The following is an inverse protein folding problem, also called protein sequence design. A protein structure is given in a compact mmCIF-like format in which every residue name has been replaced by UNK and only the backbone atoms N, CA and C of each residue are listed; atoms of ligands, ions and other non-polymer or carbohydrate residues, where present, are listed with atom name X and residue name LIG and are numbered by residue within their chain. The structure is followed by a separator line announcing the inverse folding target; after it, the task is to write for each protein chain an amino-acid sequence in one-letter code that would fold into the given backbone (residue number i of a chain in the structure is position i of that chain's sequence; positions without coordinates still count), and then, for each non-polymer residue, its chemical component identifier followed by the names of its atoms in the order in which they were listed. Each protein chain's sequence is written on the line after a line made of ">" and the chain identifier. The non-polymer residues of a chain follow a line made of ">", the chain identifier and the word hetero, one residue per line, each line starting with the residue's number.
data_IF_581755628732
#
_entry.id   IF_581755628732
#
_cell.length_a   1.000
_cell.length_b   1.000
_cell.length_c   1.000
_cell.angle_alpha   90.00
_cell.angle_beta   90.00
_cell.angle_gamma   90.00
#
_symmetry.space_group_name_H-M   'P 1'
#
loop_
_entity.id
_entity.type
_entity.pdbx_description
1 polymer ?
#
# COMPACT_ATOMS: atom_id res chain seq x y z
N UNK A 1 -13.49 13.73 53.67
CA UNK A 1 -13.84 13.18 54.46
C UNK A 1 -15.04 12.61 53.67
N UNK A 2 -14.83 11.04 52.94
CA UNK A 2 -14.70 9.72 53.26
C UNK A 2 -14.73 8.62 52.42
N UNK A 3 -14.05 7.95 52.70
CA UNK A 3 -13.69 6.79 52.12
C UNK A 3 -14.72 5.77 51.78
N UNK A 4 -14.79 4.94 50.75
CA UNK A 4 -14.89 3.09 50.66
C UNK A 4 -14.57 2.30 49.66
N UNK A 5 -13.69 2.22 50.07
CA UNK A 5 -13.20 0.54 49.66
C UNK A 5 -14.54 -0.44 48.96
N UNK A 6 -14.17 -1.71 48.60
CA UNK A 6 -14.63 -3.23 48.87
C UNK A 6 -15.13 -3.73 47.69
N UNK A 7 -14.66 -4.58 46.75
CA UNK A 7 -14.39 -5.93 47.58
C UNK A 7 -16.01 -6.69 46.41
N UNK A 8 -15.78 -7.86 46.34
CA UNK A 8 -14.53 -8.86 45.63
C UNK A 8 -15.44 -10.32 44.92
N UNK A 9 -13.79 -11.44 44.95
CA UNK A 9 -14.08 -12.28 44.33
C UNK A 9 -15.06 -12.90 44.18
N UNK A 10 -15.63 -14.22 43.52
CA UNK A 10 -16.72 -15.50 43.45
C UNK A 10 -16.02 -16.32 41.95
N UNK A 11 -15.99 -17.75 41.84
CA UNK A 11 -15.41 -18.60 42.17
C UNK A 11 -15.38 -19.95 41.30
N UNK A 12 -14.41 -20.89 41.45
CA UNK A 12 -14.80 -21.91 40.29
C UNK A 12 -15.24 -22.83 41.06
N UNK A 13 -16.11 -24.16 40.33
CA UNK A 13 -16.09 -25.32 40.56
C UNK A 13 -16.20 -26.52 39.13
N UNK A 14 -15.43 -27.01 38.86
CA UNK A 14 -15.27 -28.58 39.20
C UNK A 14 -16.04 -29.79 38.91
N UNK A 15 -15.43 -30.78 38.17
CA UNK A 15 -15.91 -32.10 38.07
C UNK A 15 -17.43 -32.34 37.03
N UNK A 16 -17.52 -33.81 36.37
CA UNK A 16 -16.67 -34.80 36.01
C UNK A 16 -17.32 -36.06 35.52
N UNK A 17 -17.79 -36.10 34.42
CA UNK A 17 -18.13 -37.77 33.78
C UNK A 17 -17.43 -38.56 32.89
N UNK A 18 -16.97 -39.77 33.22
CA UNK A 18 -16.18 -40.23 32.47
C UNK A 18 -17.96 -41.40 32.00
N UNK A 19 -17.78 -41.77 31.07
CA UNK A 19 -18.14 -42.76 29.82
C UNK A 19 -18.55 -42.28 28.24
N UNK A 20 -17.68 -43.58 27.52
CA UNK A 20 -17.56 -45.02 27.62
C UNK A 20 -17.05 -45.08 26.25
N UNK A 21 -16.44 -46.05 25.78
CA UNK A 21 -15.77 -46.90 24.59
C UNK A 21 -16.73 -47.23 23.58
N UNK A 22 -15.97 -47.51 22.26
CA UNK A 22 -16.65 -48.10 21.08
C UNK A 22 -18.19 -47.53 20.04
N UNK A 23 -17.54 -47.25 18.86
CA UNK A 23 -17.78 -47.92 17.86
C UNK A 23 -17.79 -46.86 16.45
N UNK A 24 -17.08 -47.15 15.69
CA UNK A 24 -16.80 -46.17 14.64
C UNK A 24 -17.78 -46.84 13.25
N UNK A 25 -18.85 -46.59 12.25
CA UNK A 25 -18.63 -46.45 10.77
C UNK A 25 -19.30 -45.15 10.74
N UNK A 26 -18.63 -44.24 9.93
CA UNK A 26 -19.74 -43.28 8.73
C UNK A 26 -19.04 -41.69 8.67
N UNK A 27 -17.46 -41.59 8.43
CA UNK A 27 -17.23 -40.46 7.66
C UNK A 27 -18.07 -39.86 7.15
N UNK A 28 -18.14 -38.60 7.60
CA UNK A 28 -19.03 -37.57 6.70
C UNK A 28 -17.83 -36.33 6.27
N UNK A 29 -18.16 -36.89 4.86
CA UNK A 29 -17.60 -35.86 4.58
C UNK A 29 -16.80 -34.86 4.52
N UNK A 30 -15.61 -34.03 4.50
CA UNK A 30 -15.20 -33.26 5.04
C UNK A 30 -15.87 -31.96 3.75
N UNK A 31 -17.06 -31.21 4.40
CA UNK A 31 -17.93 -29.60 3.84
C UNK A 31 -16.48 -29.30 3.74
N UNK A 32 -16.18 -28.87 1.96
CA UNK A 32 -14.91 -28.05 1.41
C UNK A 32 -15.67 -26.64 1.90
N UNK A 33 -14.65 -25.90 2.75
CA UNK A 33 -14.79 -24.70 2.77
C UNK A 33 -14.93 -23.82 1.28
N UNK A 34 -15.84 -23.02 1.72
CA UNK A 34 -16.72 -22.14 0.03
C UNK A 34 -15.22 -21.48 -0.77
N UNK A 35 -15.24 -22.15 -1.78
CA UNK A 35 -13.91 -20.89 -2.42
C UNK A 35 -14.36 -19.79 -2.41
N UNK A 36 -13.37 -19.25 -1.73
CA UNK A 36 -12.86 -17.97 -1.36
C UNK A 36 -12.89 -17.61 -3.08
N UNK A 37 -13.83 -16.51 -3.30
CA UNK A 37 -13.79 -16.08 -4.55
C UNK A 37 -12.28 -15.15 -4.74
N UNK A 38 -11.65 -14.87 -5.89
CA UNK A 38 -10.55 -14.65 -5.90
C UNK A 38 -11.07 -12.83 -5.95
N UNK A 39 -10.46 -11.55 -4.89
CA UNK A 39 -10.76 -10.74 -4.92
C UNK A 39 -10.22 -9.82 -5.91
N UNK A 40 -11.17 -8.86 -7.22
CA UNK A 40 -10.70 -8.00 -7.71
C UNK A 40 -8.98 -7.40 -7.44
N UNK A 41 -7.89 -7.88 -8.00
CA UNK A 41 -6.85 -7.95 -7.70
C UNK A 41 -6.40 -5.91 -7.91
N UNK A 42 -6.44 -5.56 -6.40
CA UNK A 42 -6.21 -3.71 -6.71
C UNK A 42 -4.77 -3.96 -7.21
N UNK A 43 -4.42 -2.87 -8.16
CA UNK A 43 -3.28 -3.02 -9.00
C UNK A 43 -2.16 -2.70 -7.77
N UNK A 44 -0.81 -3.60 -7.91
CA UNK A 44 -0.10 -3.27 -7.03
C UNK A 44 0.98 -2.56 -7.86
N UNK A 45 1.58 -1.60 -7.61
CA UNK A 45 2.98 -1.28 -8.35
C UNK A 45 4.21 -1.97 -7.74
N UNK A 46 4.81 -1.92 -8.59
CA UNK A 46 5.95 -3.14 -8.60
C UNK A 46 7.04 -1.74 -8.81
N UNK A 47 7.63 -1.77 -7.60
CA UNK A 47 8.65 -0.41 -7.45
C UNK A 47 10.05 -1.52 -7.89
N UNK A 48 11.11 -0.42 -8.72
CA UNK A 48 12.55 -0.97 -8.40
C UNK A 48 13.47 0.15 -7.35
N UNK A 49 13.90 -0.38 -6.89
CA UNK A 49 15.17 0.34 -6.05
C UNK A 49 16.32 0.42 -6.83
N UNK A 50 16.84 2.11 -6.81
CA UNK A 50 18.37 1.89 -7.24
C UNK A 50 18.99 3.12 -6.50
N UNK A 51 20.11 2.97 -5.70
CA UNK A 51 21.00 3.63 -4.82
C UNK A 51 21.85 4.79 -5.52
N UNK A 52 21.04 5.89 -5.76
CA UNK A 52 21.94 6.88 -5.70
C UNK A 52 20.58 8.74 -5.57
N UNK A 53 21.54 9.03 -4.84
CA UNK A 53 21.01 10.69 -4.61
C UNK A 53 21.51 11.74 -5.80
N UNK A 54 20.27 12.04 -6.41
CA UNK A 54 20.86 13.02 -7.77
C UNK A 54 19.32 13.74 -8.13
N UNK A 55 19.95 14.49 -9.24
CA UNK A 55 18.71 15.18 -9.83
C UNK A 55 17.97 14.52 -10.77
N UNK A 56 16.76 13.97 -10.37
CA UNK A 56 15.70 13.23 -10.78
C UNK A 56 15.66 13.33 -12.16
N UNK A 57 16.05 14.35 -13.50
CA UNK A 57 15.74 14.43 -14.61
C UNK A 57 16.84 14.27 -15.28
N UNK A 58 18.33 13.76 -14.63
CA UNK A 58 19.15 12.84 -15.27
C UNK A 58 19.17 11.62 -15.24
N UNK A 59 17.66 10.96 -14.34
CA UNK A 59 17.90 9.66 -14.06
C UNK A 59 16.46 9.30 -14.99
N UNK A 60 15.68 10.16 -15.24
CA UNK A 60 14.66 10.14 -16.18
C UNK A 60 15.06 9.42 -17.68
N UNK A 61 15.00 8.11 -18.34
CA UNK A 61 14.75 7.69 -19.82
C UNK A 61 14.71 8.86 -20.86
N UNK A 62 15.85 9.04 -21.63
CA UNK A 62 15.67 9.91 -22.96
C UNK A 62 14.86 10.06 -23.73
N UNK A 63 14.31 8.90 -23.93
CA UNK A 63 13.43 8.38 -25.44
C UNK A 63 11.76 8.30 -24.59
N UNK A 64 11.57 8.89 -23.75
CA UNK A 64 10.35 8.39 -22.62
C UNK A 64 9.68 10.43 -22.76
N UNK A 65 8.13 10.03 -23.23
CA UNK A 65 7.41 11.40 -23.06
C UNK A 65 7.19 11.43 -21.55
N UNK A 66 7.55 12.56 -21.31
CA UNK A 66 7.39 13.25 -19.71
C UNK A 66 5.55 13.91 -19.68
N UNK A 67 4.89 13.33 -18.64
CA UNK A 67 4.04 13.89 -18.66
C UNK A 67 3.56 14.32 -17.92
N UNK A 68 4.60 14.93 -16.71
CA UNK A 68 4.42 15.32 -15.19
C UNK A 68 6.26 15.88 -15.05
N UNK A 69 6.50 16.97 -15.46
CA UNK A 69 7.77 17.52 -15.39
C UNK A 69 8.38 16.97 -13.79
N UNK A 70 9.65 17.01 -13.67
CA UNK A 70 9.93 16.77 -12.16
C UNK A 70 10.22 17.78 -11.63
N UNK A 71 9.27 17.34 -10.19
CA UNK A 71 8.61 18.59 -8.88
C UNK A 71 9.22 18.11 -7.67
N UNK A 72 8.94 18.79 -6.99
CA UNK A 72 9.68 18.38 -5.42
C UNK A 72 8.91 18.90 -4.86
N UNK A 73 8.60 17.88 -3.26
CA UNK A 73 8.08 19.12 -2.08
C UNK A 73 8.57 18.28 -0.98
N UNK A 74 7.94 18.71 -0.04
CA UNK A 74 8.20 18.03 1.61
C UNK A 74 6.75 17.97 2.39
N UNK A 75 5.66 18.09 1.78
CA UNK A 75 4.22 18.19 2.24
C UNK A 75 3.33 17.33 1.14
N UNK A 76 2.01 16.91 1.83
CA UNK A 76 0.92 16.42 1.09
C UNK A 76 0.92 17.34 -0.17
N UNK A 77 0.35 16.42 -1.31
CA UNK A 77 -0.12 17.28 -2.71
C UNK A 77 -0.27 16.22 -3.95
N UNK A 78 -1.71 16.97 -4.76
CA UNK A 78 -1.79 16.37 -5.78
C UNK A 78 -1.18 16.99 -7.14
N UNK A 79 -0.34 16.13 -7.81
CA UNK A 79 0.11 16.06 -9.31
C UNK A 79 -0.62 17.06 -9.79
N UNK A 80 0.23 17.64 -10.86
CA UNK A 80 -0.42 18.45 -11.63
C UNK A 80 -1.29 17.19 -12.75
N UNK A 81 -2.89 17.74 -13.29
CA UNK A 81 -3.47 16.85 -13.60
C UNK A 81 -2.75 16.11 -15.52
N UNK A 82 -2.96 15.13 -15.57
CA UNK A 82 -2.15 14.26 -16.96
C UNK A 82 -3.22 13.29 -17.51
N UNK A 83 -2.66 12.76 -18.72
CA UNK A 83 -3.84 11.68 -19.79
C UNK A 83 -3.09 10.73 -19.77
N UNK A 84 -3.28 10.02 -19.75
CA UNK A 84 -3.12 8.25 -20.50
C UNK A 84 -3.75 7.94 -21.43
N UNK A 85 -3.27 7.35 -22.69
CA UNK A 85 -4.19 6.63 -24.19
C UNK A 85 -4.56 5.12 -23.91
N UNK A 86 -3.72 4.81 -22.86
CA UNK A 86 -3.63 3.07 -22.17
C UNK A 86 -3.57 2.85 -20.71
N UNK A 87 -4.16 3.99 -20.07
CA UNK A 87 -3.83 3.55 -18.55
C UNK A 87 -2.73 3.40 -18.31
N UNK A 88 -1.57 3.67 -18.61
CA UNK A 88 -0.26 3.09 -18.73
C UNK A 88 0.55 4.28 -18.12
N UNK A 89 1.55 4.47 -17.68
CA UNK A 89 2.57 4.90 -16.99
C UNK A 89 3.37 4.62 -16.00
N UNK A 90 4.65 5.67 -15.91
CA UNK A 90 5.99 4.78 -14.76
C UNK A 90 5.66 6.52 -14.16
N UNK A 91 5.89 6.27 -12.77
CA UNK A 91 6.52 7.60 -11.91
C UNK A 91 7.94 7.14 -11.84
N UNK A 92 8.48 7.89 -11.17
CA UNK A 92 9.93 7.76 -10.98
C UNK A 92 9.90 9.03 -9.73
N UNK A 93 10.22 8.65 -8.48
CA UNK A 93 10.37 9.20 -7.54
C UNK A 93 11.79 8.84 -6.56
N UNK A 94 11.99 9.93 -5.76
CA UNK A 94 12.88 9.63 -4.53
C UNK A 94 12.34 10.33 -2.94
N UNK A 95 12.44 9.88 -1.96
CA UNK A 95 12.26 10.37 -0.80
C UNK A 95 12.92 10.09 -0.04
N UNK A 96 13.37 11.67 0.94
CA UNK A 96 14.60 11.76 2.14
C UNK A 96 13.91 12.24 3.15
N UNK A 97 14.62 11.61 4.10
CA UNK A 97 14.35 12.49 5.44
C UNK A 97 13.57 11.15 6.54
N UNK A 98 12.87 11.09 7.17
CA UNK A 98 12.03 10.14 8.10
C UNK A 98 10.96 10.43 7.75
N UNK A 99 9.93 9.35 8.00
CA UNK A 99 8.94 8.59 8.00
C UNK A 99 8.34 7.80 6.19
N UNK A 100 7.24 8.07 5.82
CA UNK A 100 6.76 7.43 4.77
C UNK A 100 6.25 8.61 3.75
N UNK A 101 6.37 7.94 1.82
CA UNK A 101 5.67 8.81 1.12
C UNK A 101 4.91 7.73 0.76
N UNK A 102 2.97 7.84 0.40
CA UNK A 102 2.36 6.79 0.15
C UNK A 102 1.53 7.79 -1.29
N UNK A 103 1.92 6.74 -2.06
CA UNK A 103 1.09 6.92 -3.41
C UNK A 103 -0.70 6.61 -3.59
N UNK A 104 -1.35 7.39 -4.15
CA UNK A 104 -2.44 7.64 -4.43
C UNK A 104 -2.84 7.47 -6.01
N UNK A 105 -3.17 6.35 -6.56
CA UNK A 105 -3.58 6.53 -8.28
C UNK A 105 -4.85 6.52 -8.10
N UNK A 106 -5.87 7.79 -8.43
CA UNK A 106 -7.08 7.64 -8.45
C UNK A 106 -7.79 7.44 -7.61
N UNK A 107 -7.62 7.90 -6.24
CA UNK A 107 -7.73 7.39 -4.91
C UNK A 107 -8.00 5.56 -4.71
N UNK A 108 -7.09 5.15 -5.24
CA UNK A 108 -7.47 3.61 -5.21
C UNK A 108 -6.39 3.92 -4.21
N UNK A 109 -6.18 2.00 -3.45
CA UNK A 109 -5.31 1.96 -2.28
C UNK A 109 -3.46 2.15 -2.42
N UNK A 110 -3.03 3.21 -1.23
CA UNK A 110 -1.97 3.69 -1.19
C UNK A 110 -1.13 2.97 -1.35
N UNK A 111 -0.18 2.97 -2.22
CA UNK A 111 1.38 2.51 -2.41
C UNK A 111 2.04 2.82 -1.36
N UNK A 112 3.00 2.44 -0.44
CA UNK A 112 3.79 3.29 0.99
C UNK A 112 5.09 3.12 0.86
N UNK A 113 6.12 4.15 0.69
CA UNK A 113 7.27 3.93 0.56
C UNK A 113 8.08 4.92 1.84
N UNK A 114 9.21 4.08 1.95
CA UNK A 114 9.81 4.79 3.32
C UNK A 114 10.80 5.83 2.36
N UNK A 115 11.25 6.74 3.31
CA UNK A 115 11.70 8.00 3.13
C UNK A 115 13.31 8.07 3.41
N UNK A 116 14.05 7.26 2.81
CA UNK A 116 15.03 6.24 3.21
C UNK A 116 16.49 7.08 2.12
N UNK A 117 15.85 8.00 1.06
CA UNK A 117 16.88 8.22 -0.22
C UNK A 117 16.52 7.54 -1.34
N UNK A 118 15.99 6.13 -1.57
CA UNK A 118 16.13 5.45 -2.29
C UNK A 118 15.55 5.79 -3.52
N UNK A 119 15.77 5.87 -5.14
CA UNK A 119 15.27 6.44 -6.01
C UNK A 119 14.19 4.66 -6.40
N UNK A 120 12.88 5.21 -6.68
CA UNK A 120 12.22 3.74 -6.82
C UNK A 120 11.22 4.50 -8.06
N UNK A 121 11.59 3.06 -9.25
CA UNK A 121 10.36 3.73 -10.08
C UNK A 121 9.62 2.85 -10.36
N UNK A 122 8.21 2.84 -10.58
CA UNK A 122 6.99 2.30 -10.08
C UNK A 122 6.08 2.65 -11.64
N UNK A 123 5.80 1.35 -12.24
CA UNK A 123 5.01 0.96 -13.34
C UNK A 123 3.94 0.51 -12.68
N UNK A 124 2.72 1.87 -13.59
CA UNK A 124 1.13 2.04 -12.99
C UNK A 124 0.37 1.71 -13.98
N UNK A 125 -0.65 0.33 -13.83
CA UNK A 125 -1.54 0.05 -14.77
C UNK A 125 -2.79 0.30 -14.23
N UNK A 126 -3.71 0.63 -14.92
CA UNK A 126 -5.42 1.35 -14.56
C UNK A 126 -6.25 1.27 -16.22
N UNK A 127 -7.37 0.76 -15.36
CA UNK A 127 -8.80 0.21 -16.44
C UNK A 127 -9.13 2.09 -16.77
N UNK A 128 -8.66 2.91 -16.01
CA UNK A 128 -9.14 4.74 -16.69
C UNK A 128 -8.29 4.87 -17.50
N UNK A 129 -8.92 5.07 -18.42
CA UNK A 129 -8.30 5.72 -19.75
C UNK A 129 -8.78 7.34 -19.83
N UNK A 130 -7.68 8.44 -20.40
CA UNK A 130 -7.33 9.62 -20.22
C UNK A 130 -7.02 9.86 -18.87
N UNK A 131 -7.34 11.42 -18.12
CA UNK A 131 -7.27 11.81 -16.92
C UNK A 131 -6.97 10.87 -16.00
N UNK A 132 -5.94 11.29 -15.43
CA UNK A 132 -5.33 10.68 -14.46
C UNK A 132 -4.63 11.72 -12.82
N UNK A 133 -5.46 11.14 -11.78
CA UNK A 133 -5.09 12.10 -10.39
C UNK A 133 -4.07 10.63 -9.78
N UNK A 134 -2.91 11.84 -9.36
CA UNK A 134 -1.88 11.00 -8.74
C UNK A 134 -1.71 12.20 -7.29
N UNK A 135 -2.22 11.33 -5.63
CA UNK A 135 -1.90 12.36 -4.72
C UNK A 135 -0.61 11.70 -4.26
N UNK A 136 -0.09 12.24 -3.13
CA UNK A 136 1.43 12.12 -2.65
C UNK A 136 0.91 12.70 -0.92
N UNK A 137 0.84 11.57 -0.30
CA UNK A 137 0.83 11.57 1.27
C UNK A 137 2.10 11.54 1.90
N UNK A 138 2.29 12.20 2.70
CA UNK A 138 3.57 12.57 3.26
C UNK A 138 3.62 12.02 4.89
N UNK A 139 4.32 11.55 5.32
CA UNK A 139 4.39 11.02 7.01
C UNK A 139 5.21 11.34 7.43
N UNK A 140 5.53 12.59 8.68
CA UNK A 140 7.17 12.50 9.36
C UNK A 140 7.53 13.74 8.93
N UNK A 141 9.01 14.02 8.25
CA UNK A 141 9.22 15.02 7.66
C UNK A 141 10.05 14.53 6.52
N UNK A 142 9.32 13.72 5.73
CA UNK A 142 10.20 13.19 4.25
C UNK A 142 10.04 14.44 3.47
N UNK A 143 10.87 14.81 2.21
CA UNK A 143 11.17 15.46 1.27
C UNK A 143 11.33 14.80 0.03
N UNK A 144 10.48 14.78 -1.42
CA UNK A 144 10.24 13.99 -2.42
C UNK A 144 10.55 14.78 -3.41
N UNK A 145 11.33 14.28 -4.53
CA UNK A 145 10.96 14.66 -5.73
C UNK A 145 10.44 13.62 -6.41
N UNK A 146 9.64 14.07 -7.77
CA UNK A 146 9.05 13.08 -8.23
C UNK A 146 8.83 13.55 -10.07
N UNK A 147 8.59 12.68 -10.76
CA UNK A 147 8.27 12.84 -12.53
C UNK A 147 7.47 11.88 -12.88
N UNK A 148 6.63 12.01 -13.61
CA UNK A 148 5.75 11.05 -14.57
C UNK A 148 6.14 10.92 -16.24
N UNK A 149 6.53 9.56 -16.46
CA UNK A 149 6.49 9.21 -17.94
C UNK A 149 5.21 8.43 -18.63
N UNK A 150 4.94 8.75 -20.36
CA UNK A 150 4.38 7.64 -20.57
C UNK A 150 4.99 6.01 -20.36
N UNK A 151 4.69 5.09 -20.36
CA UNK A 151 4.72 3.41 -20.00
C UNK A 151 6.01 3.39 -21.26
N UNK A 152 6.54 2.28 -20.74
CA UNK A 152 7.89 1.51 -21.58
C UNK A 152 7.23 1.25 -23.11
#
# INVERSE_FOLDING_TARGET
>A
MHRLLVGATLAAAILGAASGCTDEPGRPDPVAPPTASPAPTAPTPTATASGATGDLRQWLPDNRVILVEPISGDADTILPAFSTDQGEFTIYFTCTGTGTLALLVNDNDPATYPCNGVRNTVAVYTEVKGPQTVKLDVTGSGSWQLAVTKAA
#
